data_IF_255528758276
#
_entry.id   IF_255528758276
#
_cell.length_a   1.000
_cell.length_b   1.000
_cell.length_c   1.000
_cell.angle_alpha   90.00
_cell.angle_beta   90.00
_cell.angle_gamma   90.00
#
_symmetry.space_group_name_H-M   'P 1'
#
loop_
_entity.id
_entity.type
_entity.pdbx_description
1 polymer ?
#
# COMPACT_ATOMS: atom_id res chain seq x y z
N UNK A 1 14.66 -0.71 24.36
CA UNK A 1 13.59 -0.29 25.29
C UNK A 1 13.58 1.02 24.99
N UNK A 2 12.53 1.14 23.62
CA UNK A 2 12.51 3.00 23.31
C UNK A 2 11.31 3.21 23.88
N UNK A 3 11.28 4.28 25.38
CA UNK A 3 10.49 5.17 26.09
C UNK A 3 9.80 5.63 24.74
N UNK A 4 8.50 5.37 24.09
CA UNK A 4 7.50 6.56 23.48
C UNK A 4 6.77 7.05 24.41
N UNK A 5 6.75 7.89 25.04
CA UNK A 5 5.58 9.07 25.31
C UNK A 5 4.98 9.02 24.29
N UNK A 6 3.80 8.69 23.96
CA UNK A 6 3.17 9.23 23.27
C UNK A 6 2.39 10.86 22.92
N UNK A 7 3.10 11.53 22.67
CA UNK A 7 2.80 12.69 22.60
C UNK A 7 1.63 12.81 21.98
N UNK A 8 0.38 13.82 22.78
CA UNK A 8 -0.51 13.87 21.84
C UNK A 8 -0.97 14.38 20.80
N UNK A 9 -1.72 14.20 19.65
CA UNK A 9 -1.30 14.98 18.58
C UNK A 9 -1.92 17.18 18.48
N UNK A 10 -1.14 17.70 18.12
CA UNK A 10 -1.62 18.82 18.52
C UNK A 10 -2.73 18.99 17.59
N UNK A 11 -3.88 20.70 17.94
CA UNK A 11 -4.88 20.77 17.28
C UNK A 11 -4.39 21.52 15.78
N UNK A 12 -3.19 21.77 15.40
CA UNK A 12 -2.91 21.90 14.00
C UNK A 12 -2.55 20.71 13.57
N UNK A 13 -1.97 20.20 14.05
CA UNK A 13 -1.16 18.42 13.45
C UNK A 13 -2.71 17.60 13.10
N UNK A 14 -3.86 17.50 13.90
CA UNK A 14 -4.99 17.05 13.52
C UNK A 14 -5.70 17.53 12.42
N UNK A 15 -5.88 19.05 12.44
CA UNK A 15 -6.11 19.76 11.17
C UNK A 15 -5.30 18.94 9.53
N UNK A 16 -4.20 19.20 9.68
CA UNK A 16 -3.39 19.32 8.67
C UNK A 16 -3.42 17.35 8.20
N UNK A 17 -3.56 16.32 8.99
CA UNK A 17 -3.67 15.17 9.05
C UNK A 17 -5.07 15.18 8.15
N UNK A 18 -6.42 15.63 8.41
CA UNK A 18 -7.71 15.58 8.21
C UNK A 18 -7.56 16.39 6.58
N UNK A 19 -7.04 17.28 6.58
CA UNK A 19 -7.06 17.86 5.26
C UNK A 19 -5.94 17.19 4.35
N UNK A 20 -5.02 16.35 4.65
CA UNK A 20 -3.87 16.05 4.23
C UNK A 20 -5.02 14.70 3.74
N UNK A 21 -5.45 13.94 4.61
CA UNK A 21 -6.69 12.96 3.78
C UNK A 21 -7.53 13.17 3.00
N UNK A 22 -7.96 14.09 3.14
CA UNK A 22 -8.99 14.70 2.29
C UNK A 22 -8.57 15.10 0.67
N UNK A 23 -7.61 15.38 0.65
CA UNK A 23 -6.51 15.99 -0.57
C UNK A 23 -6.09 15.34 -1.09
N UNK A 24 -5.00 14.44 -0.40
CA UNK A 24 -4.13 13.18 -1.25
C UNK A 24 -3.25 14.17 -1.16
N UNK A 25 -2.70 15.50 -0.49
CA UNK A 25 -1.58 16.43 -1.03
C UNK A 25 -1.02 17.00 0.19
N UNK A 26 0.10 16.67 0.58
CA UNK A 26 0.85 17.79 1.51
C UNK A 26 0.84 19.19 1.58
N UNK A 27 1.19 19.57 0.87
CA UNK A 27 1.45 20.87 0.17
C UNK A 27 -0.18 21.77 0.15
N UNK A 28 -0.72 21.01 -0.18
CA UNK A 28 -2.02 21.96 -0.23
C UNK A 28 -2.71 22.28 1.14
N UNK A 29 -2.76 20.80 2.04
CA UNK A 29 -3.13 20.90 3.36
C UNK A 29 -2.34 21.39 4.22
N UNK A 30 -0.66 21.89 4.09
CA UNK A 30 -0.42 22.59 4.73
C UNK A 30 -0.72 24.67 4.31
N UNK A 31 -0.87 24.54 3.22
CA UNK A 31 -1.08 25.69 2.66
C UNK A 31 -2.40 26.51 3.38
N UNK A 32 -3.37 25.48 3.82
CA UNK A 32 -4.46 25.64 4.58
C UNK A 32 -4.81 26.00 5.94
N UNK A 33 -3.81 24.97 6.63
CA UNK A 33 -4.10 25.13 8.25
C UNK A 33 -2.83 25.61 8.44
N UNK A 34 -1.63 25.61 7.84
CA UNK A 34 -1.32 26.87 8.79
C UNK A 34 -0.93 28.08 7.79
N UNK A 35 -2.21 28.49 6.65
CA UNK A 35 -1.96 29.93 6.07
C UNK A 35 -0.74 30.66 5.59
N UNK A 36 0.06 29.53 4.84
CA UNK A 36 1.31 29.95 4.04
C UNK A 36 0.75 30.42 2.91
N UNK A 37 1.18 31.06 1.99
CA UNK A 37 1.02 32.26 0.51
C UNK A 37 1.90 31.15 0.21
N UNK A 38 3.14 30.91 0.36
CA UNK A 38 4.30 30.28 -0.79
C UNK A 38 4.14 29.02 -0.55
N UNK A 39 4.12 27.95 -1.43
CA UNK A 39 3.62 26.91 -2.25
C UNK A 39 5.17 25.85 -1.60
N UNK A 40 6.47 26.59 -1.57
CA UNK A 40 7.65 25.97 -1.41
C UNK A 40 7.94 25.87 0.56
N UNK A 41 7.22 26.88 0.99
CA UNK A 41 7.43 26.53 2.56
C UNK A 41 6.23 25.70 3.19
N UNK A 42 5.32 25.57 2.13
CA UNK A 42 4.03 24.23 2.54
C UNK A 42 4.23 23.39 2.39
N UNK A 43 5.42 22.86 0.60
CA UNK A 43 6.31 21.53 0.85
C UNK A 43 6.66 21.46 2.07
N UNK A 44 7.48 22.04 2.39
CA UNK A 44 8.80 21.68 3.65
C UNK A 44 7.61 21.91 4.99
N UNK A 45 6.80 22.53 5.25
CA UNK A 45 5.61 21.99 6.28
C UNK A 45 5.14 21.24 6.42
N UNK A 46 5.23 20.53 5.01
CA UNK A 46 4.38 19.36 5.00
C UNK A 46 5.09 17.81 4.95
N UNK A 47 6.49 17.85 4.78
CA UNK A 47 7.38 17.15 4.26
C UNK A 47 7.63 16.53 6.02
N UNK A 48 7.56 17.68 6.33
CA UNK A 48 8.24 17.86 8.23
C UNK A 48 7.33 17.18 9.15
N UNK A 49 6.02 17.76 8.61
CA UNK A 49 4.85 17.07 9.30
C UNK A 49 4.50 15.31 9.01
N UNK A 50 4.59 15.27 7.80
CA UNK A 50 4.17 13.68 7.62
C UNK A 50 5.60 12.71 8.44
N UNK A 51 6.83 13.47 8.05
CA UNK A 51 8.06 12.60 8.82
C UNK A 51 7.50 12.37 10.38
N UNK A 52 7.08 13.83 11.07
CA UNK A 52 6.97 13.92 12.82
C UNK A 52 5.54 12.56 12.63
N UNK A 53 4.77 12.80 11.91
CA UNK A 53 3.45 12.16 12.50
C UNK A 53 3.06 10.44 11.31
N UNK A 54 4.23 10.20 11.05
CA UNK A 54 4.49 8.93 10.34
C UNK A 54 4.16 7.35 11.65
N UNK A 55 4.39 7.60 12.84
CA UNK A 55 4.25 6.52 13.61
C UNK A 55 2.75 6.90 14.57
N UNK A 56 2.30 8.04 14.59
CA UNK A 56 1.41 8.29 15.07
C UNK A 56 -0.05 7.72 14.15
N UNK A 57 -0.18 8.28 12.47
CA UNK A 57 -0.58 7.29 12.06
C UNK A 57 -0.68 6.42 11.75
N UNK A 58 0.58 5.29 11.99
CA UNK A 58 0.53 4.32 12.02
C UNK A 58 -0.08 3.58 12.80
N UNK A 59 0.07 4.15 13.96
CA UNK A 59 -0.77 3.15 14.74
C UNK A 59 -1.79 3.42 15.18
N UNK A 60 -2.67 4.84 14.52
CA UNK A 60 -4.11 4.92 14.39
C UNK A 60 -4.81 3.95 13.20
N UNK A 61 -3.84 3.79 12.68
CA UNK A 61 -4.53 2.73 11.01
C UNK A 61 -4.43 1.30 12.03
N UNK A 62 -3.26 0.98 12.47
CA UNK A 62 -2.94 -0.28 12.97
C UNK A 62 -4.20 -0.53 14.19
N UNK A 63 -4.84 0.62 15.18
CA UNK A 63 -5.99 0.49 16.02
C UNK A 63 -7.46 -0.05 15.61
N UNK A 64 -7.74 0.54 13.92
CA UNK A 64 -8.46 0.36 13.17
C UNK A 64 -8.66 -0.55 12.93
N UNK A 65 -7.43 -1.28 12.76
CA UNK A 65 -7.85 -2.89 11.78
C UNK A 65 -6.76 -2.70 10.67
N UNK A 66 -6.56 -1.31 9.97
CA UNK A 66 -5.48 -1.54 8.50
C UNK A 66 -3.87 -1.39 9.05
N UNK A 67 -3.86 -2.91 9.48
CA UNK A 67 -2.78 -3.48 9.76
C UNK A 67 -1.60 -4.38 8.44
N UNK A 68 -1.11 -5.23 9.00
CA UNK A 68 -0.11 -6.15 7.97
C UNK A 68 -1.16 -6.97 7.40
N UNK A 69 -1.96 -7.50 8.73
CA UNK A 69 -3.09 -8.72 8.15
C UNK A 69 -3.78 -8.12 7.76
N UNK A 70 -4.20 -7.52 7.65
CA UNK A 70 -5.69 -6.75 6.86
C UNK A 70 -4.99 -7.13 5.45
N UNK A 71 -3.86 -6.45 5.31
CA UNK A 71 -3.32 -6.61 3.39
C UNK A 71 -3.04 -8.00 3.42
N UNK A 72 -2.61 -8.92 4.30
CA UNK A 72 -2.81 -10.14 3.97
C UNK A 72 -4.11 -10.31 3.36
N UNK A 73 -5.06 -10.41 4.10
CA UNK A 73 -6.28 -10.47 3.87
C UNK A 73 -7.00 -10.29 2.80
N UNK A 74 -6.39 -9.45 2.27
CA UNK A 74 -6.99 -8.36 1.20
C UNK A 74 -6.38 -9.47 -0.35
N UNK A 75 -4.75 -9.72 0.18
CA UNK A 75 -4.00 -10.29 -0.46
C UNK A 75 -4.95 -11.63 -0.93
N UNK A 76 -5.30 -12.70 0.25
CA UNK A 76 -5.77 -13.61 -0.11
C UNK A 76 -7.15 -14.27 -0.61
N UNK A 77 -7.50 -12.63 -0.59
CA UNK A 77 -9.38 -12.72 -0.99
C UNK A 77 -9.05 -12.44 -2.46
N UNK A 78 -8.09 -11.65 -3.07
CA UNK A 78 -7.50 -11.25 -4.61
C UNK A 78 -7.30 -12.36 -5.02
N UNK A 79 -6.32 -13.26 -4.36
CA UNK A 79 -6.05 -14.29 -4.98
C UNK A 79 -6.90 -15.57 -5.31
N UNK A 80 -7.90 -15.78 -4.26
CA UNK A 80 -9.28 -16.59 -4.76
C UNK A 80 -10.30 -16.15 -5.70
N UNK A 81 -10.46 -14.85 -6.27
CA UNK A 81 -11.24 -14.25 -7.15
C UNK A 81 -10.99 -15.30 -8.57
N UNK A 82 -12.39 -15.28 -9.06
CA UNK A 82 -11.86 -15.99 -10.29
C UNK A 82 -11.28 -15.48 -11.62
N UNK A 83 -11.80 -14.05 -11.55
CA UNK A 83 -10.74 -13.15 -12.90
C UNK A 83 -9.28 -13.53 -12.46
N UNK A 84 -8.33 -13.93 -13.76
CA UNK A 84 -7.50 -14.46 -13.55
C UNK A 84 -6.00 -13.03 -13.83
N UNK A 85 -7.03 -11.96 -14.31
CA UNK A 85 -6.39 -10.77 -14.83
C UNK A 85 -6.03 -9.90 -13.39
N UNK A 86 -7.14 -9.97 -12.01
CA UNK A 86 -7.04 -9.48 -10.46
C UNK A 86 -6.26 -10.68 -9.78
N UNK A 87 -6.27 -12.19 -10.23
CA UNK A 87 -5.30 -13.06 -9.11
C UNK A 87 -3.95 -12.96 -9.58
N UNK A 88 -3.51 -12.85 -10.94
CA UNK A 88 -2.29 -12.07 -11.34
C UNK A 88 -1.72 -11.36 -11.19
N UNK A 89 -2.29 -10.08 -10.57
CA UNK A 89 -1.86 -8.24 -10.17
C UNK A 89 -1.64 -8.54 -8.51
N UNK A 90 -2.26 -9.55 -7.65
CA UNK A 90 -2.01 -9.81 -6.08
C UNK A 90 -0.82 -10.55 -6.17
N UNK A 91 -1.01 -11.64 -7.57
CA UNK A 91 0.67 -12.58 -6.83
C UNK A 91 1.49 -12.20 -7.55
N UNK A 92 1.87 -11.35 -8.90
CA UNK A 92 2.93 -9.85 -8.82
C UNK A 92 3.22 -9.19 -7.97
N UNK A 93 2.42 -8.89 -7.09
CA UNK A 93 2.56 -7.65 -5.61
C UNK A 93 3.18 -8.63 -4.44
N UNK A 94 2.77 -9.72 -4.26
CA UNK A 94 3.30 -10.84 -3.38
C UNK A 94 4.65 -11.11 -3.95
N UNK A 95 4.89 -11.62 -4.90
CA UNK A 95 6.02 -11.65 -5.49
C UNK A 95 7.85 -10.70 -4.99
N UNK A 96 6.78 -9.48 -5.87
CA UNK A 96 8.32 -8.33 -5.77
C UNK A 96 7.91 -7.92 -4.20
N UNK A 97 6.98 -8.62 -3.06
CA UNK A 97 7.31 -8.12 -1.63
C UNK A 97 8.64 -9.32 -1.35
N UNK A 98 8.02 -10.61 -1.56
CA UNK A 98 8.87 -11.35 -1.11
C UNK A 98 10.10 -11.75 -1.79
N UNK A 99 10.56 -10.47 -2.89
CA UNK A 99 11.95 -10.80 -4.22
C UNK A 99 12.10 -12.29 -4.65
N UNK A 100 11.37 -12.74 -5.08
CA UNK A 100 11.17 -14.32 -5.57
C UNK A 100 10.40 -13.96 -7.19
N UNK A 101 10.32 -13.05 -7.70
CA UNK A 101 9.97 -12.25 -9.25
C UNK A 101 10.32 -13.56 -10.50
N UNK A 102 11.83 -13.36 -9.93
CA UNK A 102 12.37 -14.70 -10.78
C UNK A 102 11.55 -15.80 -11.37
N UNK A 103 10.98 -16.75 -10.17
CA UNK A 103 10.63 -17.95 -9.74
C UNK A 103 9.54 -17.98 -10.25
N UNK A 104 8.47 -16.96 -10.21
CA UNK A 104 6.86 -16.98 -10.59
C UNK A 104 6.83 -16.97 -12.11
N UNK A 105 6.81 -15.62 -12.59
CA UNK A 105 7.90 -15.99 -14.29
C UNK A 105 7.97 -17.30 -14.59
N UNK A 106 8.79 -18.38 -14.21
CA UNK A 106 9.33 -19.31 -14.65
C UNK A 106 8.45 -20.46 -14.48
N UNK A 107 7.86 -20.56 -13.39
CA UNK A 107 6.55 -21.69 -13.50
C UNK A 107 5.26 -20.96 -13.86
N UNK A 108 5.31 -19.96 -13.80
CA UNK A 108 3.82 -19.27 -14.81
C UNK A 108 3.95 -19.97 -16.28
N UNK A 109 5.43 -19.45 -16.84
CA UNK A 109 5.74 -20.41 -18.05
C UNK A 109 5.18 -21.64 -18.52
N UNK A 110 5.82 -22.70 -17.32
CA UNK A 110 6.04 -24.04 -17.39
C UNK A 110 4.75 -24.49 -17.20
N UNK A 111 3.51 -23.56 -16.37
CA UNK A 111 2.45 -24.13 -16.88
C UNK A 111 1.57 -23.70 -17.88
N UNK A 112 1.41 -22.96 -18.30
CA UNK A 112 1.20 -22.71 -19.90
C UNK A 112 1.62 -23.68 -20.89
N UNK A 113 2.68 -24.46 -20.22
CA UNK A 113 3.01 -25.05 -21.62
C UNK A 113 2.35 -26.48 -21.29
N UNK A 114 2.22 -26.88 -19.54
CA UNK A 114 1.84 -28.33 -19.56
C UNK A 114 -0.08 -28.13 -20.03
N UNK A 115 -0.66 -27.21 -20.03
CA UNK A 115 -1.91 -26.64 -20.64
C UNK A 115 -1.74 -26.75 -21.94
N UNK A 116 -0.98 -26.80 -22.81
CA UNK A 116 -0.71 -27.04 -23.96
C UNK A 116 -0.65 -28.67 -24.54
N UNK A 117 0.52 -28.85 -23.95
CA UNK A 117 0.72 -30.68 -24.18
C UNK A 117 -0.73 -31.28 -23.55
N UNK A 118 -1.71 -30.79 -22.85
CA UNK A 118 -2.75 -31.84 -22.30
C UNK A 118 -3.81 -31.76 -23.68
N UNK A 119 -4.10 -30.62 -24.03
CA UNK A 119 -4.85 -30.49 -25.15
C UNK A 119 -4.39 -31.22 -26.58
N UNK A 120 -3.01 -31.49 -26.70
CA UNK A 120 -2.23 -31.67 -28.20
C UNK A 120 -2.51 -33.53 -27.50
N UNK A 121 -2.25 -33.83 -26.72
CA UNK A 121 -2.50 -35.44 -26.63
C UNK A 121 -4.07 -35.99 -26.26
N UNK A 122 -4.95 -35.13 -26.14
CA UNK A 122 -6.40 -35.84 -26.35
C UNK A 122 -7.25 -35.40 -27.75
N UNK A 123 -6.01 -35.10 -28.57
CA UNK A 123 -6.99 -34.44 -29.95
C UNK A 123 -6.79 -35.79 -31.10
N UNK A 124 -5.63 -37.08 -30.69
CA UNK A 124 -5.54 -37.99 -31.85
C UNK A 124 -6.15 -39.08 -30.92
N UNK A 125 -7.45 -38.86 -31.50
CA UNK A 125 -8.40 -40.48 -31.74
C UNK A 125 -9.32 -40.36 -32.78
#
# INVERSE_FOLDING_TARGET
>A
MVSTESKDLTIKQKKFLLKYFEYGNGTQAALEVYRTENPVVAASIAHENLRKLQNHVQTLMEKRGLDLNRLLDVLDEGLKKADYGAKHRYLETAAKWLGIEAEVEAKALVRADQAVVFQVVKGDK
#
